data_IF_166371165339
#
_entry.id   IF_166371165339
#
_cell.length_a   1.000
_cell.length_b   1.000
_cell.length_c   1.000
_cell.angle_alpha   90.00
_cell.angle_beta   90.00
_cell.angle_gamma   90.00
#
_symmetry.space_group_name_H-M   'P 1'
#
loop_
_entity.id
_entity.type
_entity.pdbx_description
1 polymer ?
#
# COMPACT_ATOMS: atom_id res chain seq x y z
N UNK A 1 3.17 -68.70 25.63
CA UNK A 1 2.26 -67.55 25.93
C UNK A 1 3.24 -66.48 26.04
N UNK A 2 3.04 -65.44 24.95
CA UNK A 2 3.75 -64.10 24.87
C UNK A 2 2.33 -63.01 24.88
N UNK A 3 2.26 -62.62 26.24
CA UNK A 3 1.65 -61.65 26.72
C UNK A 3 1.95 -60.34 26.08
N UNK A 4 0.75 -60.25 25.07
CA UNK A 4 0.62 -59.18 23.81
C UNK A 4 0.33 -58.09 25.30
N UNK A 5 1.59 -56.84 24.89
CA UNK A 5 1.23 -55.94 25.66
C UNK A 5 0.61 -54.35 24.97
N UNK A 6 -0.76 -55.50 25.51
CA UNK A 6 -1.78 -54.20 24.95
C UNK A 6 -1.70 -52.55 25.47
N UNK A 7 -1.04 -52.98 26.51
CA UNK A 7 -1.16 -51.41 27.06
C UNK A 7 0.17 -50.61 26.29
N UNK A 8 0.96 -50.53 25.60
CA UNK A 8 1.90 -49.78 24.94
C UNK A 8 0.91 -49.34 23.63
N UNK A 9 0.51 -50.35 22.90
CA UNK A 9 -0.42 -50.09 21.76
C UNK A 9 -1.67 -48.97 21.44
N UNK A 10 -2.28 -48.99 23.14
CA UNK A 10 -3.33 -48.02 23.82
C UNK A 10 -2.77 -46.90 24.12
N UNK A 11 -1.96 -46.57 24.52
CA UNK A 11 -0.56 -45.49 25.28
C UNK A 11 -0.54 -44.85 23.91
N UNK A 12 0.27 -45.60 22.92
CA UNK A 12 0.82 -45.18 21.33
C UNK A 12 -0.50 -43.98 20.36
N UNK A 13 -1.82 -44.86 20.24
CA UNK A 13 -2.85 -44.24 19.87
C UNK A 13 -3.05 -42.96 20.59
N UNK A 14 -3.20 -43.02 21.91
CA UNK A 14 -3.28 -42.03 22.21
C UNK A 14 -2.42 -40.57 22.45
N UNK A 15 -1.52 -41.07 22.35
CA UNK A 15 -0.14 -40.06 21.86
C UNK A 15 -0.89 -39.22 20.44
N UNK A 16 -0.69 -40.19 19.41
CA UNK A 16 -1.21 -39.87 18.66
C UNK A 16 -2.52 -39.11 17.91
N UNK A 17 -3.66 -39.43 19.08
CA UNK A 17 -4.40 -38.58 19.10
C UNK A 17 -4.46 -37.24 19.37
N UNK A 18 -3.75 -37.09 20.70
CA UNK A 18 -3.36 -36.23 21.51
C UNK A 18 -2.51 -34.93 20.36
N UNK A 19 -1.14 -35.56 19.13
CA UNK A 19 -0.54 -34.87 18.63
C UNK A 19 -1.65 -34.27 17.09
N UNK A 20 -2.71 -34.96 16.80
CA UNK A 20 -3.35 -34.58 15.65
C UNK A 20 -4.50 -33.62 16.48
N UNK A 21 -4.62 -33.51 18.30
CA UNK A 21 -5.31 -32.66 18.29
C UNK A 21 -4.97 -30.97 18.36
N UNK A 22 -3.56 -31.43 19.02
CA UNK A 22 -2.95 -30.04 19.09
C UNK A 22 -2.35 -29.17 17.48
N UNK A 23 -2.01 -30.38 16.44
CA UNK A 23 -2.08 -29.83 14.86
C UNK A 23 -3.67 -28.74 14.72
N UNK A 24 -4.83 -29.84 14.96
CA UNK A 24 -5.90 -28.69 14.24
C UNK A 24 -6.45 -27.64 15.07
N UNK A 25 -5.69 -27.75 16.38
CA UNK A 25 -5.66 -26.58 17.40
C UNK A 25 -4.96 -25.27 16.67
N UNK A 26 -3.98 -25.57 16.08
CA UNK A 26 -2.82 -24.82 15.53
C UNK A 26 -3.30 -24.47 13.49
N UNK A 27 -3.92 -25.22 13.19
CA UNK A 27 -4.76 -25.27 11.95
C UNK A 27 -5.69 -23.57 12.03
N UNK A 28 -6.98 -24.31 12.73
CA UNK A 28 -7.91 -23.35 13.90
C UNK A 28 -7.29 -22.45 14.08
N UNK A 29 -6.23 -22.53 14.94
CA UNK A 29 -5.66 -20.72 15.63
C UNK A 29 -5.16 -19.75 14.49
N UNK A 30 -4.50 -20.36 13.03
CA UNK A 30 -4.28 -20.12 12.01
C UNK A 30 -5.11 -19.13 10.96
N UNK A 31 -6.13 -19.72 11.12
CA UNK A 31 -7.48 -19.09 10.92
C UNK A 31 -8.29 -18.23 11.40
N UNK A 32 -8.18 -18.64 12.65
CA UNK A 32 -8.88 -18.03 13.80
C UNK A 32 -8.36 -16.35 13.78
N UNK A 33 -6.44 -16.48 14.02
CA UNK A 33 -6.19 -15.08 13.68
C UNK A 33 -6.20 -14.64 12.31
N UNK A 34 -6.30 -15.24 11.30
CA UNK A 34 -6.96 -14.57 9.93
C UNK A 34 -8.04 -13.97 9.81
N UNK A 35 -8.96 -14.78 10.51
CA UNK A 35 -9.83 -14.18 10.89
C UNK A 35 -10.18 -12.84 11.04
N UNK A 36 -10.01 -13.09 12.68
CA UNK A 36 -9.84 -11.37 13.30
C UNK A 36 -9.19 -10.21 12.53
N UNK A 37 -8.16 -10.11 12.33
CA UNK A 37 -7.27 -9.68 11.18
C UNK A 37 -8.36 -8.96 9.90
N UNK A 38 -9.50 -9.93 9.49
CA UNK A 38 -10.55 -9.87 8.27
C UNK A 38 -11.28 -8.48 8.89
N UNK A 39 -11.57 -8.72 10.14
CA UNK A 39 -12.99 -8.38 10.62
C UNK A 39 -12.74 -7.09 11.54
N UNK A 40 -11.12 -5.90 11.30
CA UNK A 40 -10.95 -4.84 11.71
C UNK A 40 -11.38 -4.49 13.27
N UNK A 41 -10.53 -5.88 14.22
CA UNK A 41 -10.79 -5.66 15.44
C UNK A 41 -9.47 -5.29 16.18
N UNK A 42 -7.77 -5.14 15.77
CA UNK A 42 -7.30 -4.49 16.02
C UNK A 42 -6.51 -2.90 15.60
N UNK A 43 -7.26 -2.32 15.39
CA UNK A 43 -7.01 -0.82 15.52
C UNK A 43 -6.61 0.07 15.77
N UNK A 44 -6.88 -0.36 17.20
CA UNK A 44 -6.38 0.44 18.43
C UNK A 44 -4.96 -0.07 18.95
N UNK A 45 -3.74 0.55 19.42
CA UNK A 45 -2.44 0.30 20.03
C UNK A 45 -2.88 -0.78 21.23
N UNK A 46 -3.99 0.13 22.08
CA UNK A 46 -4.16 -0.42 23.32
C UNK A 46 -4.75 -2.06 23.22
N UNK A 47 -5.80 -2.26 22.24
CA UNK A 47 -6.46 -3.73 21.87
C UNK A 47 -5.07 -4.54 21.12
N UNK A 48 -4.29 -3.94 20.52
CA UNK A 48 -3.21 -4.49 19.57
C UNK A 48 -2.63 -4.89 21.21
N UNK A 49 -2.17 -4.46 21.65
CA UNK A 49 -0.91 -5.21 22.99
C UNK A 49 -2.01 -5.53 23.75
N UNK A 50 -3.37 -5.59 24.03
CA UNK A 50 -3.94 -6.68 24.50
C UNK A 50 -4.39 -8.15 23.70
N UNK A 51 -4.44 -7.70 22.81
CA UNK A 51 -4.68 -9.04 21.86
C UNK A 51 -3.18 -9.72 21.59
N UNK A 52 -2.49 -9.12 20.98
CA UNK A 52 -1.11 -9.44 20.79
C UNK A 52 -0.49 -10.20 21.95
N UNK A 53 -0.68 -9.49 23.41
CA UNK A 53 -0.01 -10.30 24.73
C UNK A 53 -0.99 -11.51 25.28
N UNK A 54 -2.35 -11.56 24.81
CA UNK A 54 -3.17 -12.78 24.14
C UNK A 54 -2.36 -13.65 23.41
N UNK A 55 -2.25 -13.47 22.19
CA UNK A 55 -1.69 -14.29 21.48
C UNK A 55 -0.30 -14.93 21.56
N UNK A 56 0.63 -14.25 22.18
CA UNK A 56 2.13 -14.40 23.05
C UNK A 56 1.64 -15.45 23.34
N UNK A 57 0.42 -15.27 25.03
CA UNK A 57 0.48 -16.84 26.02
C UNK A 57 -0.22 -17.13 25.11
N UNK A 58 -1.13 -17.33 24.37
CA UNK A 58 -1.25 -18.70 23.34
C UNK A 58 -0.38 -19.51 22.55
N UNK A 59 0.53 -18.72 22.26
CA UNK A 59 1.61 -19.53 21.35
C UNK A 59 2.57 -19.78 21.98
N UNK A 60 3.03 -19.52 23.54
CA UNK A 60 3.88 -19.66 24.02
C UNK A 60 3.50 -21.07 25.13
N UNK A 61 1.92 -20.94 25.37
CA UNK A 61 1.78 -21.57 26.50
C UNK A 61 1.43 -23.41 26.06
N UNK A 62 1.31 -23.37 24.15
CA UNK A 62 1.35 -24.39 23.76
C UNK A 62 2.92 -25.15 23.39
N UNK A 63 3.27 -23.90 22.79
CA UNK A 63 4.45 -24.49 22.63
C UNK A 63 5.78 -24.97 23.74
N UNK A 64 5.42 -24.58 24.86
CA UNK A 64 5.64 -25.29 26.18
C UNK A 64 5.22 -26.52 26.32
N UNK A 65 4.23 -26.81 26.48
CA UNK A 65 2.90 -28.44 26.31
C UNK A 65 3.72 -29.07 24.98
N UNK A 66 3.78 -28.92 24.25
CA UNK A 66 4.41 -29.29 23.07
C UNK A 66 5.41 -29.70 23.57
N UNK A 67 6.66 -28.79 23.42
CA UNK A 67 8.17 -29.23 24.11
C UNK A 67 8.18 -30.16 25.15
N UNK A 68 7.36 -30.07 25.93
CA UNK A 68 7.49 -30.56 27.40
C UNK A 68 7.20 -32.15 27.07
N UNK A 69 5.77 -32.32 26.11
CA UNK A 69 5.32 -33.80 25.29
C UNK A 69 6.32 -34.17 24.80
N UNK A 70 7.28 -33.87 24.21
CA UNK A 70 8.20 -34.02 23.11
C UNK A 70 9.25 -34.31 24.31
N UNK A 71 9.56 -34.14 25.39
CA UNK A 71 10.94 -34.49 26.44
C UNK A 71 10.65 -35.08 26.97
N UNK A 72 9.18 -35.14 26.90
CA UNK A 72 8.63 -36.62 27.88
C UNK A 72 8.47 -37.83 27.01
N UNK A 73 8.47 -37.61 25.75
CA UNK A 73 8.68 -38.90 24.88
C UNK A 73 10.01 -39.49 24.72
N UNK A 74 10.77 -38.35 24.60
CA UNK A 74 12.26 -38.40 24.60
C UNK A 74 13.03 -39.04 25.83
N UNK A 75 12.12 -38.97 26.60
CA UNK A 75 12.94 -39.03 28.18
C UNK A 75 12.52 -41.06 28.56
N UNK A 76 10.94 -40.87 28.11
CA UNK A 76 10.03 -42.61 28.18
C UNK A 76 10.39 -43.20 27.48
N UNK A 77 11.37 -43.24 26.27
CA UNK A 77 11.54 -44.19 25.07
C UNK A 77 13.09 -45.05 25.66
N UNK A 78 13.22 -44.76 27.41
CA UNK A 78 13.84 -45.86 27.87
C UNK A 78 12.71 -47.29 28.11
N UNK A 79 11.94 -47.79 27.61
CA UNK A 79 11.48 -48.59 27.61
C UNK A 79 11.39 -49.32 26.40
N UNK A 80 12.39 -50.35 25.84
CA UNK A 80 13.11 -51.77 25.34
C UNK A 80 12.12 -51.58 24.25
N UNK A 81 10.76 -51.14 23.58
CA UNK A 81 10.42 -51.10 22.47
C UNK A 81 10.28 -50.01 21.41
N UNK A 82 11.40 -50.21 20.38
CA UNK A 82 12.10 -49.10 19.24
C UNK A 82 10.15 -48.80 18.84
N UNK A 83 9.70 -47.39 18.97
CA UNK A 83 8.64 -46.90 18.54
C UNK A 83 9.89 -45.81 17.33
N UNK A 84 10.05 -46.79 16.58
CA UNK A 84 10.92 -46.12 15.41
C UNK A 84 10.12 -44.91 14.36
N UNK A 85 9.68 -44.02 14.84
CA UNK A 85 8.91 -42.96 13.71
C UNK A 85 10.33 -43.22 12.58
N UNK A 86 9.62 -43.47 11.50
CA UNK A 86 10.54 -43.07 9.89
C UNK A 86 10.56 -41.74 10.16
N UNK A 87 12.55 -41.60 9.73
CA UNK A 87 13.17 -40.48 9.52
C UNK A 87 12.46 -39.20 8.53
N UNK A 88 11.22 -40.21 7.58
CA UNK A 88 10.44 -39.81 6.84
C UNK A 88 9.52 -38.81 7.36
N UNK A 89 8.80 -39.43 8.51
CA UNK A 89 7.76 -38.72 9.01
C UNK A 89 8.31 -37.59 10.28
N UNK A 90 9.50 -37.60 10.72
CA UNK A 90 9.84 -36.69 11.43
C UNK A 90 10.49 -35.32 10.74
N UNK A 91 11.06 -35.72 8.99
CA UNK A 91 11.19 -34.53 8.38
C UNK A 91 10.43 -33.89 7.88
N UNK A 92 8.91 -34.87 7.41
CA UNK A 92 7.37 -34.36 7.15
C UNK A 92 6.89 -33.34 8.00
N UNK A 93 7.34 -33.54 9.88
CA UNK A 93 6.57 -33.02 10.46
C UNK A 93 7.15 -31.41 10.68
N UNK A 94 8.42 -31.75 10.43
CA UNK A 94 9.36 -30.61 10.70
C UNK A 94 9.37 -29.54 10.05
N UNK A 95 9.01 -30.09 8.19
CA UNK A 95 8.74 -29.33 7.63
C UNK A 95 7.34 -28.57 7.32
N UNK A 96 6.33 -29.08 7.60
CA UNK A 96 5.02 -28.60 8.43
C UNK A 96 4.96 -27.57 9.25
N UNK A 97 5.79 -27.57 10.39
CA UNK A 97 6.15 -26.72 10.85
C UNK A 97 7.01 -25.48 10.74
N UNK A 98 7.55 -25.76 9.87
CA UNK A 98 8.94 -24.71 9.16
C UNK A 98 7.45 -23.34 7.96
N UNK A 99 7.13 -24.88 7.34
CA UNK A 99 5.63 -23.98 6.55
C UNK A 99 5.05 -22.97 7.13
N UNK A 100 4.17 -23.82 8.34
CA UNK A 100 3.17 -23.15 9.09
C UNK A 100 3.78 -21.58 9.70
N UNK A 101 5.42 -21.42 10.49
CA UNK A 101 5.89 -20.57 10.47
C UNK A 101 5.93 -19.37 9.89
N UNK A 102 6.71 -19.71 8.34
CA UNK A 102 6.64 -18.94 7.12
C UNK A 102 5.74 -18.70 6.79
N UNK A 103 4.21 -19.02 6.59
CA UNK A 103 3.44 -18.48 6.46
C UNK A 103 2.75 -17.57 7.71
N UNK A 104 3.21 -17.88 8.49
CA UNK A 104 2.83 -16.77 10.09
C UNK A 104 3.62 -15.60 9.83
N UNK A 105 4.62 -16.09 9.83
CA UNK A 105 5.60 -14.85 9.57
C UNK A 105 4.94 -13.71 7.88
N UNK A 106 4.99 -14.61 6.74
CA UNK A 106 4.18 -14.03 5.40
C UNK A 106 3.30 -13.31 5.96
N UNK A 107 2.10 -13.64 6.67
CA UNK A 107 1.04 -12.96 7.44
C UNK A 107 1.51 -11.86 7.83
N UNK A 108 2.12 -11.86 9.00
CA UNK A 108 2.79 -11.19 9.52
C UNK A 108 3.39 -10.02 9.07
N UNK A 109 3.78 -9.95 7.98
CA UNK A 109 4.52 -9.21 6.92
C UNK A 109 3.32 -8.25 6.50
N UNK A 110 2.36 -9.16 5.76
CA UNK A 110 1.29 -8.84 5.09
C UNK A 110 0.58 -7.52 5.93
N UNK A 111 0.51 -7.73 7.29
CA UNK A 111 -0.30 -7.16 8.30
C UNK A 111 0.52 -5.89 8.35
N UNK A 112 1.80 -6.01 8.65
CA UNK A 112 2.89 -4.72 9.32
C UNK A 112 2.80 -3.52 8.29
N UNK A 113 2.33 -4.09 6.70
CA UNK A 113 2.89 -3.80 5.52
C UNK A 113 1.08 -3.49 4.67
N UNK A 114 0.30 -3.42 4.88
CA UNK A 114 -0.97 -2.66 4.26
C UNK A 114 -0.59 -1.78 2.92
N UNK A 115 -1.22 -2.55 2.03
CA UNK A 115 -0.71 -1.81 1.09
C UNK A 115 -2.29 -1.09 0.61
N UNK A 116 -2.50 0.09 0.45
CA UNK A 116 -3.60 0.85 -0.28
C UNK A 116 -4.20 -0.35 -1.30
N UNK A 117 -3.43 -0.65 -2.31
CA UNK A 117 -4.07 -1.42 -3.33
C UNK A 117 -4.91 -2.82 -2.90
N UNK A 118 -4.53 -2.99 -1.32
CA UNK A 118 -5.45 -4.17 -1.12
C UNK A 118 -6.67 -3.61 -0.31
N UNK A 119 -6.61 -2.75 0.39
CA UNK A 119 -7.31 -2.17 1.26
C UNK A 119 -8.05 -0.78 1.24
N UNK A 120 -8.06 -0.02 0.59
CA UNK A 120 -8.96 1.16 -0.08
C UNK A 120 -9.89 0.94 -0.54
N UNK A 121 -10.95 1.48 -0.48
CA UNK A 121 -12.59 1.65 -0.90
C UNK A 121 -13.50 2.18 -1.00
N UNK A 122 -12.74 3.51 -1.54
CA UNK A 122 -13.76 4.55 -1.20
C UNK A 122 -13.50 5.20 -2.89
N UNK A 123 -14.31 6.18 -3.24
CA UNK A 123 -14.82 6.77 -4.34
C UNK A 123 -13.97 8.27 -4.04
N UNK A 124 -12.97 8.57 -4.81
CA UNK A 124 -12.04 9.62 -5.52
C UNK A 124 -11.19 10.23 -6.39
N UNK A 125 -11.04 11.05 -6.38
CA UNK A 125 -10.65 11.66 -7.76
C UNK A 125 -11.73 12.45 -8.47
N UNK A 126 -11.49 12.92 -10.01
CA UNK A 126 -10.31 12.41 -10.46
C UNK A 126 -9.50 13.46 -10.16
N UNK A 127 -7.85 13.03 -10.62
CA UNK A 127 -6.90 14.22 -10.36
C UNK A 127 -5.89 13.75 -11.37
N UNK A 128 -4.79 15.13 -11.86
CA UNK A 128 -4.07 14.60 -12.83
C UNK A 128 -2.55 14.41 -12.53
N UNK A 129 -1.72 13.54 -13.15
CA UNK A 129 -0.47 13.97 -12.54
C UNK A 129 0.35 13.98 -14.16
N UNK A 130 1.50 14.13 -14.42
CA UNK A 130 2.78 13.57 -15.54
C UNK A 130 3.65 12.45 -15.38
N UNK A 131 4.04 11.69 -16.01
CA UNK A 131 4.49 10.67 -15.81
C UNK A 131 5.65 10.39 -17.67
N UNK A 132 5.28 11.55 -18.26
CA UNK A 132 5.62 11.68 -19.40
C UNK A 132 5.67 12.82 -19.85
N UNK A 133 6.45 13.51 -21.26
CA UNK A 133 6.25 14.84 -21.81
C UNK A 133 5.43 15.17 -21.67
N UNK A 134 4.63 16.65 -20.84
CA UNK A 134 3.79 17.19 -20.41
C UNK A 134 2.93 17.93 -21.57
N UNK A 135 4.05 18.23 -22.81
CA UNK A 135 3.52 18.74 -23.85
C UNK A 135 2.31 18.01 -24.85
N UNK A 136 3.06 16.69 -24.57
CA UNK A 136 2.24 15.66 -25.25
C UNK A 136 1.22 14.15 -24.29
N UNK A 137 1.22 14.83 -23.34
CA UNK A 137 0.94 13.47 -22.91
C UNK A 137 -0.20 14.49 -21.13
N UNK A 138 -0.96 13.01 -20.74
CA UNK A 138 -1.52 13.61 -19.47
C UNK A 138 -1.55 12.11 -18.89
N UNK A 139 -1.57 11.96 -17.24
CA UNK A 139 -2.60 10.85 -16.68
C UNK A 139 -3.61 11.15 -15.83
N UNK A 140 -4.60 10.70 -15.80
CA UNK A 140 -5.91 10.41 -15.20
C UNK A 140 -6.08 9.88 -14.50
N UNK A 141 -5.90 9.79 -13.32
CA UNK A 141 -6.28 9.16 -12.04
C UNK A 141 -7.81 9.34 -11.53
N UNK A 142 -8.75 7.79 -11.17
CA UNK A 142 -9.65 7.87 -10.08
C UNK A 142 -9.73 6.74 -9.68
N UNK A 143 -9.97 6.40 -8.27
CA UNK A 143 -10.93 5.68 -7.54
C UNK A 143 -12.00 5.37 -7.09
N UNK A 144 -12.19 3.93 -7.39
CA UNK A 144 -13.60 3.30 -7.28
C UNK A 144 -13.50 2.60 -5.90
N UNK A 145 -14.94 2.63 -5.04
CA UNK A 145 -15.01 1.89 -3.64
C UNK A 145 -15.28 0.11 -4.63
N UNK A 146 -15.93 0.13 -5.10
CA UNK A 146 -15.84 -1.46 -6.42
C UNK A 146 -15.69 -1.72 -7.16
N UNK A 147 -14.92 -2.68 -7.51
CA UNK A 147 -13.96 -3.12 -9.16
C UNK A 147 -15.50 -2.57 -9.81
N UNK A 148 -14.45 -2.08 -10.91
CA UNK A 148 -15.05 -1.60 -12.55
C UNK A 148 -14.26 -1.67 -13.54
N UNK A 149 -14.86 -1.16 -14.33
CA UNK A 149 -14.22 -0.97 -15.59
C UNK A 149 -13.53 0.29 -16.08
N UNK A 150 -12.07 0.58 -16.53
CA UNK A 150 -11.76 2.08 -16.55
C UNK A 150 -12.47 2.02 -18.08
N UNK A 151 -13.67 3.46 -18.01
CA UNK A 151 -14.23 3.98 -19.02
C UNK A 151 -13.73 5.37 -19.14
N UNK A 152 -13.52 6.19 -19.87
CA UNK A 152 -12.99 7.62 -19.88
C UNK A 152 -13.37 8.08 -21.75
N UNK A 153 -14.31 9.36 -21.80
CA UNK A 153 -13.97 10.12 -22.47
C UNK A 153 -13.32 11.28 -22.73
N UNK A 154 -12.75 11.49 -23.63
CA UNK A 154 -12.18 12.58 -23.98
C UNK A 154 -11.83 13.20 -25.41
N UNK A 155 -11.62 14.88 -25.38
CA UNK A 155 -11.51 15.31 -26.63
C UNK A 155 -10.96 16.75 -26.74
N UNK A 156 -11.14 17.41 -27.95
CA UNK A 156 -11.12 18.89 -28.04
C UNK A 156 -12.58 19.39 -27.83
N UNK A 157 -13.49 18.93 -28.10
CA UNK A 157 -14.81 19.29 -28.30
C UNK A 157 -15.83 18.56 -27.37
N UNK A 158 -16.41 18.98 -25.85
CA UNK A 158 -16.85 18.30 -25.17
C UNK A 158 -18.10 17.17 -25.77
N UNK A 159 -18.81 18.08 -26.86
CA UNK A 159 -19.82 17.17 -27.20
C UNK A 159 -19.45 15.93 -28.49
N UNK A 160 -18.17 16.16 -28.97
CA UNK A 160 -17.14 15.16 -30.08
C UNK A 160 -15.92 14.31 -29.17
N UNK A 161 -16.07 13.62 -28.34
CA UNK A 161 -15.22 12.86 -27.67
C UNK A 161 -14.68 11.61 -28.06
N UNK A 162 -13.41 11.38 -28.05
CA UNK A 162 -12.90 9.75 -28.04
C UNK A 162 -12.95 8.79 -27.05
N UNK A 163 -13.33 7.79 -27.27
CA UNK A 163 -13.20 6.76 -25.33
C UNK A 163 -12.32 5.78 -25.90
N UNK A 164 -11.64 6.56 -24.22
CA UNK A 164 -10.82 5.03 -23.39
C UNK A 164 -11.20 3.75 -22.99
N UNK A 165 -11.07 2.68 -23.33
CA UNK A 165 -11.21 1.87 -22.16
C UNK A 165 -10.42 0.72 -22.11
N UNK A 166 -10.88 0.13 -20.84
CA UNK A 166 -10.43 -0.70 -20.48
C UNK A 166 -11.15 -2.01 -19.63
N UNK A 167 -10.95 -3.33 -19.93
CA UNK A 167 -11.98 -4.25 -19.54
C UNK A 167 -11.70 -4.96 -18.36
N UNK A 168 -10.57 -4.58 -17.88
CA UNK A 168 -10.27 -5.24 -16.30
C UNK A 168 -11.12 -4.30 -15.20
N UNK A 169 -11.86 -5.22 -14.29
CA UNK A 169 -12.21 -4.51 -12.92
C UNK A 169 -11.31 -4.47 -12.21
N UNK A 170 -11.20 -3.05 -11.82
CA UNK A 170 -9.95 -2.78 -10.62
C UNK A 170 -10.39 -1.75 -9.76
N UNK A 171 -10.15 -1.52 -9.16
CA UNK A 171 -10.37 0.03 -8.14
C UNK A 171 -9.60 0.88 -8.53
N UNK A 172 -8.34 0.99 -9.12
CA UNK A 172 -7.74 2.11 -9.42
C UNK A 172 -7.67 2.01 -11.11
N UNK A 173 -8.13 2.95 -11.51
CA UNK A 173 -8.00 3.53 -12.74
C UNK A 173 -6.93 4.67 -12.96
N UNK A 174 -6.26 4.09 -13.94
CA UNK A 174 -4.81 5.22 -14.54
C UNK A 174 -5.19 4.81 -16.07
N UNK A 175 -5.62 6.21 -16.49
CA UNK A 175 -5.40 6.16 -17.78
C UNK A 175 -4.54 7.14 -18.36
N UNK A 176 -2.82 7.00 -18.99
CA UNK A 176 -2.42 7.68 -19.79
C UNK A 176 -2.97 7.93 -21.42
N UNK A 177 -2.98 8.98 -21.23
CA UNK A 177 -3.23 9.63 -22.56
C UNK A 177 -2.03 10.18 -23.41
N UNK A 178 -1.66 9.97 -24.72
CA UNK A 178 -0.68 10.03 -25.23
C UNK A 178 -0.81 10.65 -26.90
N UNK A 179 0.13 11.29 -27.16
CA UNK A 179 -0.48 11.81 -28.77
C UNK A 179 -1.23 12.81 -28.92
N UNK A 180 -1.16 13.59 -27.39
CA UNK A 180 -1.69 15.11 -27.42
C UNK A 180 -1.25 16.09 -28.03
N UNK A 181 -1.86 16.83 -28.78
CA UNK A 181 -1.47 18.27 -29.45
C UNK A 181 -0.87 19.19 -28.12
N UNK A 182 -0.02 19.84 -27.99
CA UNK A 182 0.72 21.01 -27.24
C UNK A 182 -0.25 22.04 -26.86
N UNK A 183 0.07 22.99 -26.22
CA UNK A 183 -0.66 24.02 -25.79
C UNK A 183 -2.41 23.81 -25.99
N UNK A 184 -2.70 23.03 -25.87
CA UNK A 184 -4.16 22.70 -26.22
C UNK A 184 -5.19 21.89 -24.81
N UNK A 185 -6.19 22.86 -24.89
CA UNK A 185 -7.43 22.42 -23.70
C UNK A 185 -8.21 21.55 -24.29
N UNK A 186 -8.25 20.15 -23.72
CA UNK A 186 -9.01 18.89 -24.07
C UNK A 186 -10.05 19.02 -22.83
N UNK A 187 -11.10 18.51 -22.85
CA UNK A 187 -12.45 18.19 -21.87
C UNK A 187 -11.98 16.37 -21.79
N UNK A 188 -12.72 16.06 -20.22
CA UNK A 188 -12.99 14.35 -19.93
C UNK A 188 -13.86 14.58 -19.32
N UNK A 189 -14.75 13.55 -19.41
CA UNK A 189 -15.86 12.72 -18.71
C UNK A 189 -15.54 11.24 -18.49
N UNK A 190 -15.87 11.34 -16.81
CA UNK A 190 -15.67 9.74 -16.49
C UNK A 190 -17.14 8.82 -16.31
N UNK A 191 -17.87 7.91 -17.51
CA UNK A 191 -18.98 7.61 -17.49
C UNK A 191 -19.39 6.85 -16.35
N UNK A 192 -20.35 6.94 -15.26
CA UNK A 192 -20.29 6.22 -14.32
C UNK A 192 -19.42 6.30 -12.92
N UNK A 193 -18.87 7.07 -12.91
CA UNK A 193 -17.68 7.37 -11.63
C UNK A 193 -19.08 9.32 -11.42
N UNK A 194 -18.52 9.73 -12.55
CA UNK A 194 -18.86 11.70 -12.45
C UNK A 194 -19.73 11.60 -13.46
N UNK A 195 -20.76 12.63 -13.31
CA UNK A 195 -21.49 13.68 -14.42
C UNK A 195 -20.91 15.13 -14.57
N UNK A 196 -19.71 15.48 -14.01
CA UNK A 196 -19.00 16.28 -14.10
C UNK A 196 -18.27 15.84 -15.64
N UNK A 197 -17.94 17.36 -16.30
CA UNK A 197 -17.07 17.34 -17.18
C UNK A 197 -15.83 17.97 -16.95
N UNK A 198 -15.19 17.73 -16.94
CA UNK A 198 -13.43 17.88 -16.28
C UNK A 198 -13.09 18.68 -17.83
N UNK A 199 -11.70 19.26 -17.55
CA UNK A 199 -10.84 19.77 -18.49
C UNK A 199 -9.28 19.96 -18.30
N UNK A 200 -8.44 19.53 -19.10
CA UNK A 200 -6.99 20.07 -18.94
C UNK A 200 -6.29 20.36 -19.92
N UNK A 201 -4.77 20.83 -19.68
CA UNK A 201 -4.36 22.21 -20.83
C UNK A 201 -3.12 21.33 -21.07
N UNK A 202 -2.44 20.89 -22.02
CA UNK A 202 -1.13 20.26 -22.08
C UNK A 202 -0.10 21.16 -22.40
N UNK A 203 0.88 21.21 -22.11
CA UNK A 203 2.14 22.24 -21.92
C UNK A 203 2.55 22.97 -23.38
N UNK A 204 2.42 24.13 -23.61
CA UNK A 204 2.78 24.69 -24.58
C UNK A 204 4.19 24.58 -25.61
N UNK A 205 4.27 24.45 -26.85
CA UNK A 205 5.57 23.78 -27.24
C UNK A 205 6.31 24.81 -26.86
N UNK A 206 7.88 24.57 -26.74
CA UNK A 206 8.59 25.42 -26.17
C UNK A 206 8.50 26.59 -24.88
N UNK A 207 9.44 27.50 -24.86
CA UNK A 207 9.28 28.34 -23.70
C UNK A 207 8.32 29.20 -23.60
N UNK A 208 7.26 29.08 -22.77
CA UNK A 208 6.93 30.29 -22.24
C UNK A 208 7.13 30.38 -21.05
N UNK A 209 6.03 31.76 -20.56
CA UNK A 209 6.22 32.18 -18.85
C UNK A 209 4.85 31.35 -18.47
N UNK A 210 4.94 30.99 -17.60
CA UNK A 210 3.81 29.93 -16.51
C UNK A 210 3.34 30.67 -15.51
N UNK A 211 2.61 30.36 -14.62
CA UNK A 211 2.80 30.27 -13.21
C UNK A 211 2.05 28.78 -12.57
N UNK A 212 2.53 27.96 -11.15
CA UNK A 212 2.04 27.26 -10.67
C UNK A 212 2.51 27.51 -9.20
N UNK A 213 1.17 26.81 -8.87
CA UNK A 213 0.44 26.06 -7.29
C UNK A 213 1.80 25.90 -6.41
N UNK A 214 2.47 26.25 -5.58
CA UNK A 214 3.24 25.59 -4.65
C UNK A 214 2.81 25.61 -2.99
N UNK A 215 2.44 24.07 -2.53
CA UNK A 215 1.89 23.99 -1.29
C UNK A 215 2.70 23.27 -0.67
N UNK A 216 2.48 22.70 1.18
CA UNK A 216 3.09 21.81 1.86
C UNK A 216 2.30 21.37 3.02
N UNK A 217 3.10 20.33 3.73
CA UNK A 217 2.38 20.34 4.98
C UNK A 217 0.88 20.70 5.22
N UNK A 218 -0.01 20.26 4.24
CA UNK A 218 -1.39 20.07 3.97
C UNK A 218 -2.05 19.86 5.00
N UNK A 219 -1.44 18.18 5.84
CA UNK A 219 -1.29 17.61 7.02
C UNK A 219 -3.11 17.04 6.84
N UNK A 220 -3.50 16.86 5.62
CA UNK A 220 -5.38 16.40 5.98
C UNK A 220 -5.48 15.54 6.91
N UNK A 221 -6.96 15.56 7.16
CA UNK A 221 -7.53 15.38 8.09
C UNK A 221 -6.80 15.78 9.66
N UNK A 222 -5.84 16.08 9.84
CA UNK A 222 -5.16 16.78 11.21
C UNK A 222 -6.68 17.47 11.75
N UNK A 223 -7.04 17.61 13.01
CA UNK A 223 -8.36 18.38 13.91
C UNK A 223 -7.69 19.84 13.46
N UNK A 224 -6.46 20.04 13.44
CA UNK A 224 -6.39 21.83 13.67
C UNK A 224 -5.76 21.79 12.10
N UNK A 225 -5.96 21.30 10.72
CA UNK A 225 -5.52 21.26 9.76
C UNK A 225 -6.05 22.81 9.05
N UNK A 226 -5.68 23.61 7.82
CA UNK A 226 -6.21 23.93 7.62
C UNK A 226 -6.10 24.00 5.70
N UNK A 227 -6.02 22.87 5.59
CA UNK A 227 -6.20 22.32 4.39
C UNK A 227 -7.23 22.81 2.99
N UNK A 228 -8.68 22.46 3.39
CA UNK A 228 -9.57 23.83 2.64
C UNK A 228 -9.71 25.25 2.30
N UNK A 229 -8.75 25.60 3.74
CA UNK A 229 -8.28 27.33 3.43
C UNK A 229 -6.90 27.06 2.21
N UNK A 230 -6.37 26.70 2.14
CA UNK A 230 -4.90 26.40 1.26
C UNK A 230 -5.49 26.43 0.13
N UNK A 231 -6.61 25.39 -0.23
CA UNK A 231 -7.24 24.69 -1.67
C UNK A 231 -8.08 26.07 -2.07
N UNK A 232 -8.83 26.61 -0.87
CA UNK A 232 -9.88 27.70 -1.75
C UNK A 232 -9.21 28.77 -1.69
N UNK A 233 -7.51 29.06 -0.83
CA UNK A 233 -6.87 30.42 -1.48
C UNK A 233 -6.63 30.15 -2.83
N UNK A 234 -6.29 28.98 -3.30
CA UNK A 234 -5.55 28.96 -4.75
C UNK A 234 -6.93 29.53 -5.98
N UNK A 235 -8.20 29.79 -5.44
CA UNK A 235 -9.44 30.04 -6.25
C UNK A 235 -8.88 31.57 -7.19
N UNK A 236 -8.98 31.61 -8.04
CA UNK A 236 -9.24 32.87 -8.43
C UNK A 236 -7.55 33.20 -9.09
N UNK A 237 -6.86 32.36 -8.40
CA UNK A 237 -5.37 32.17 -9.39
C UNK A 237 -5.18 31.68 -10.79
N UNK A 238 -4.17 31.49 -11.70
CA UNK A 238 -4.49 31.70 -12.80
C UNK A 238 -2.91 30.99 -12.60
N UNK A 239 -2.87 29.60 -12.99
CA UNK A 239 -1.57 28.54 -12.57
C UNK A 239 -1.79 27.12 -13.53
N UNK A 240 -0.89 26.80 -14.23
CA UNK A 240 -0.66 25.56 -14.78
C UNK A 240 -0.98 24.18 -14.24
N UNK A 241 -0.48 24.16 -12.74
CA UNK A 241 -0.23 23.35 -12.42
C UNK A 241 0.10 23.18 -11.26
N UNK A 242 -0.25 21.87 -9.57
CA UNK A 242 0.49 22.46 -8.46
C UNK A 242 1.58 21.23 -8.19
N UNK A 243 2.33 22.46 -7.26
CA UNK A 243 3.87 21.27 -6.59
C UNK A 243 3.28 21.70 -5.38
N UNK A 244 3.15 20.17 -4.68
CA UNK A 244 3.34 19.85 -3.41
C UNK A 244 4.59 18.88 -2.62
N UNK A 245 5.08 20.25 -2.07
CA UNK A 245 6.42 19.98 -0.95
C UNK A 245 6.42 18.67 -0.08
N UNK A 246 5.64 17.74 -0.05
CA UNK A 246 5.27 16.46 0.92
C UNK A 246 4.45 16.92 2.23
N UNK A 247 4.49 16.24 3.22
CA UNK A 247 3.48 16.09 4.44
C UNK A 247 2.17 16.53 4.21
N UNK A 248 1.73 15.54 3.21
CA UNK A 248 0.40 15.87 2.77
C UNK A 248 -0.86 14.92 3.85
N UNK A 249 -0.53 14.16 4.56
CA UNK A 249 -0.98 13.64 6.18
C UNK A 249 -0.87 14.27 7.45
N UNK A 250 -1.83 14.00 7.89
CA UNK A 250 -1.92 15.23 9.36
C UNK A 250 -1.50 14.13 10.10
N UNK A 251 -1.53 12.97 10.19
CA UNK A 251 -0.92 11.47 11.68
C UNK A 251 -0.13 10.59 10.66
N UNK A 252 -0.73 9.98 9.27
CA UNK A 252 0.36 8.98 9.39
C UNK A 252 -0.22 8.84 7.90
N UNK A 253 0.47 8.37 6.90
CA UNK A 253 0.12 7.34 5.28
C UNK A 253 0.21 6.36 5.20
N UNK A 254 0.40 5.42 7.17
CA UNK A 254 -0.82 4.43 7.23
C UNK A 254 -2.20 4.71 6.78
N UNK A 255 -2.45 5.82 7.43
CA UNK A 255 -4.20 6.22 7.84
C UNK A 255 -4.65 6.43 6.34
N UNK A 256 -4.96 5.14 5.66
CA UNK A 256 -6.03 5.26 4.94
C UNK A 256 -7.15 6.06 4.70
N UNK A 257 -8.12 6.73 6.25
CA UNK A 257 -8.95 7.33 6.07
C UNK A 257 -8.21 8.90 5.73
N UNK A 258 -7.22 9.27 6.36
CA UNK A 258 -6.61 10.59 5.92
C UNK A 258 -6.45 10.55 4.42
N UNK A 259 -6.10 10.18 3.98
CA UNK A 259 -5.98 9.98 2.33
C UNK A 259 -7.12 10.31 1.71
N UNK A 260 -8.74 9.65 2.20
CA UNK A 260 -9.63 9.78 1.88
C UNK A 260 -10.21 11.29 1.69
N UNK A 261 -9.85 11.93 2.86
CA UNK A 261 -9.92 13.38 3.46
C UNK A 261 -9.14 14.12 1.98
N UNK A 262 -7.52 13.80 1.82
CA UNK A 262 -6.83 14.49 1.47
C UNK A 262 -7.38 14.26 -0.10
N UNK A 263 -8.26 13.60 -0.72
CA UNK A 263 -8.57 13.63 -1.89
C UNK A 263 -9.70 14.03 -2.30
N UNK A 264 -10.92 14.07 -1.45
CA UNK A 264 -12.08 14.85 -1.55
C UNK A 264 -11.83 16.50 -0.83
N UNK A 265 -10.60 17.21 -0.69
CA UNK A 265 -9.83 18.33 -0.53
C UNK A 265 -9.28 18.24 -2.00
N UNK A 266 -8.43 17.69 -2.59
CA UNK A 266 -7.21 18.06 -3.12
C UNK A 266 -8.45 18.38 -4.67
N UNK A 267 -9.29 17.38 -4.75
CA UNK A 267 -10.07 16.99 -6.40
C UNK A 267 -10.58 18.75 -6.74
N UNK A 268 -10.85 19.11 -6.15
CA UNK A 268 -11.87 20.77 -6.25
C UNK A 268 -10.37 21.03 -7.88
N UNK A 269 -8.98 21.23 -7.42
CA UNK A 269 -8.26 21.56 -8.52
C UNK A 269 -7.25 20.54 -9.43
N UNK A 270 -7.13 19.53 -8.41
CA UNK A 270 -6.99 18.34 -9.06
C UNK A 270 -7.11 17.34 -10.45
N UNK A 271 -8.53 17.92 -10.68
CA UNK A 271 -9.26 17.19 -11.69
C UNK A 271 -9.52 18.12 -12.84
N UNK A 272 -8.70 19.34 -12.61
CA UNK A 272 -8.32 20.21 -13.68
C UNK A 272 -6.35 20.85 -13.56
N UNK A 273 -6.12 20.52 -13.42
CA UNK A 273 -5.06 20.76 -13.15
C UNK A 273 -3.81 19.61 -12.28
N UNK A 274 -2.43 19.37 -13.33
CA UNK A 274 -1.60 18.30 -12.79
C UNK A 274 -1.34 18.27 -11.42
N UNK A 275 -1.28 17.50 -10.33
CA UNK A 275 -1.05 17.44 -9.24
C UNK A 275 0.52 16.94 -8.90
N UNK A 276 1.42 17.33 -8.79
CA UNK A 276 2.82 16.99 -9.07
C UNK A 276 3.35 17.16 -6.95
N UNK A 277 2.90 16.02 -6.26
CA UNK A 277 3.47 15.97 -5.15
C UNK A 277 5.07 15.27 -5.24
N UNK A 278 5.84 15.67 -3.61
CA UNK A 278 6.85 15.04 -3.04
C UNK A 278 6.43 14.14 -1.91
N UNK A 279 7.01 13.11 -1.71
CA UNK A 279 6.86 12.45 -0.24
C UNK A 279 7.45 13.07 1.00
N UNK A 280 6.42 13.35 2.26
CA UNK A 280 7.18 13.79 2.68
C UNK A 280 7.42 12.65 4.09
N UNK A 281 7.58 13.26 5.52
CA UNK A 281 7.82 12.36 6.14
C UNK A 281 7.05 11.54 7.43
N UNK A 282 5.54 12.89 7.25
CA UNK A 282 4.19 11.96 7.58
C UNK A 282 3.64 10.83 6.42
N UNK A 283 4.10 10.60 5.40
CA UNK A 283 4.00 9.45 4.27
C UNK A 283 4.48 8.33 4.39
N UNK A 284 6.19 8.48 5.31
CA UNK A 284 6.29 7.57 6.22
C UNK A 284 5.90 6.67 7.44
N UNK A 285 4.97 7.31 7.77
CA UNK A 285 4.45 7.26 9.21
C UNK A 285 3.53 6.37 9.52
N UNK A 286 3.36 5.14 9.54
CA UNK A 286 2.68 3.68 9.09
C UNK A 286 2.72 2.91 8.16
N UNK A 287 3.34 3.34 7.20
CA UNK A 287 4.37 3.05 6.10
C UNK A 287 5.30 3.41 5.52
N UNK A 288 6.40 2.65 5.97
CA UNK A 288 7.61 2.70 6.24
C UNK A 288 8.73 3.02 5.09
N UNK A 289 7.43 2.25 3.94
CA UNK A 289 8.50 2.10 2.56
C UNK A 289 7.41 3.09 1.42
N UNK A 290 6.27 4.08 2.14
CA UNK A 290 6.09 5.05 0.67
C UNK A 290 5.16 4.34 0.14
N UNK A 291 4.58 3.15 -0.09
CA UNK A 291 3.93 2.17 -0.61
C UNK A 291 2.18 2.58 -1.04
N UNK A 292 1.61 3.17 0.31
CA UNK A 292 0.69 3.91 -0.09
C UNK A 292 0.91 4.96 -1.18
N UNK A 293 1.68 6.08 -0.49
CA UNK A 293 1.97 7.13 -1.51
C UNK A 293 2.15 6.83 -3.59
N UNK A 294 3.42 5.43 -3.10
CA UNK A 294 3.12 5.04 -4.69
C UNK A 294 1.98 4.65 -5.14
N UNK A 295 1.16 4.05 -4.66
CA UNK A 295 -0.03 3.35 -4.78
C UNK A 295 -0.88 4.78 -5.76
N UNK A 296 -1.12 5.54 -4.57
CA UNK A 296 -1.69 6.60 -5.18
C UNK A 296 -1.04 8.16 -6.24
N UNK A 297 -0.01 7.89 -6.15
CA UNK A 297 0.65 8.87 -6.96
C UNK A 297 2.02 7.89 -8.03
N UNK A 298 1.57 7.12 -8.66
CA UNK A 298 2.37 6.50 -9.97
C UNK A 298 3.19 7.25 -10.53
N UNK A 299 3.78 8.30 -9.89
CA UNK A 299 4.85 8.36 -11.09
C UNK A 299 5.67 7.61 -11.77
N UNK A 300 6.52 8.24 -12.36
CA UNK A 300 7.89 7.30 -12.93
C UNK A 300 8.84 7.42 -12.27
N UNK A 301 8.83 7.10 -11.37
CA UNK A 301 9.77 6.84 -10.21
C UNK A 301 11.05 6.35 -10.81
N UNK A 302 12.52 6.70 -10.77
CA UNK A 302 14.06 6.52 -11.15
C UNK A 302 13.86 4.72 -10.37
N UNK A 303 13.32 5.00 -9.31
CA UNK A 303 13.30 3.16 -8.55
C UNK A 303 12.43 2.62 -7.93
N UNK A 304 12.42 1.29 -7.48
CA UNK A 304 11.01 0.68 -6.93
C UNK A 304 11.05 1.32 -5.54
N UNK A 305 11.77 1.98 -4.60
CA UNK A 305 12.11 2.19 -3.32
C UNK A 305 12.10 3.47 -2.94
N UNK A 306 12.14 4.34 -4.13
CA UNK A 306 12.32 5.90 -3.77
C UNK A 306 11.60 6.68 -4.86
N UNK A 307 10.75 7.43 -3.88
CA UNK A 307 9.83 8.27 -4.26
C UNK A 307 10.27 9.40 -5.04
N UNK A 308 11.35 9.87 -5.65
CA UNK A 308 12.00 10.94 -6.40
C UNK A 308 11.58 10.75 -7.72
N UNK A 309 12.11 11.44 -8.66
CA UNK A 309 11.03 11.94 -9.84
C UNK A 309 11.59 13.50 -10.43
N UNK A 310 11.17 13.61 -11.60
CA UNK A 310 11.45 14.72 -12.67
C UNK A 310 10.71 14.83 -13.38
N UNK A 311 10.85 15.95 -13.65
CA UNK A 311 9.52 16.54 -14.78
C UNK A 311 9.86 18.09 -15.76
N UNK A 312 9.56 17.79 -17.10
CA UNK A 312 9.77 19.40 -17.32
C UNK A 312 8.49 20.17 -17.61
N UNK A 313 8.24 21.24 -17.49
CA UNK A 313 7.91 22.49 -17.83
C UNK A 313 7.55 23.36 -18.55
N UNK A 314 7.91 23.26 -19.83
CA UNK A 314 8.09 24.48 -20.68
C UNK A 314 9.49 25.11 -20.47
N UNK A 315 9.65 25.85 -19.86
CA UNK A 315 11.40 26.64 -19.92
C UNK A 315 11.85 26.14 -18.04
N UNK A 316 10.97 25.34 -17.66
CA UNK A 316 11.88 25.18 -16.12
C UNK A 316 11.85 23.37 -15.80
N UNK A 317 12.93 23.17 -15.52
CA UNK A 317 12.96 21.59 -14.99
C UNK A 317 13.06 21.35 -13.53
N UNK A 318 11.48 20.52 -12.76
CA UNK A 318 11.31 20.23 -11.62
C UNK A 318 11.89 18.96 -11.16
N UNK A 319 12.49 19.26 -10.05
CA UNK A 319 12.98 17.75 -9.28
C UNK A 319 12.58 17.73 -7.78
N UNK A 320 11.63 16.63 -8.02
CA UNK A 320 11.35 16.40 -6.75
C UNK A 320 12.16 15.07 -6.12
N UNK A 321 12.72 15.36 -4.78
CA UNK A 321 13.44 14.37 -4.20
C UNK A 321 12.60 13.61 -2.91
N UNK A 322 12.95 12.52 -2.73
CA UNK A 322 12.61 11.94 -1.25
C UNK A 322 13.72 12.57 -0.37
N UNK A 323 13.72 12.99 0.93
CA UNK A 323 14.34 12.51 1.70
C UNK A 323 14.75 12.30 3.00
N UNK A 324 13.71 11.63 2.89
CA UNK A 324 13.02 10.41 3.86
C UNK A 324 13.09 8.52 3.56
N UNK A 325 13.85 8.35 2.46
CA UNK A 325 13.81 7.56 1.83
C UNK A 325 14.79 6.23 2.70
N UNK A 326 13.83 5.29 3.17
CA UNK A 326 14.52 3.84 4.26
C UNK A 326 15.00 4.31 5.44
N UNK A 327 14.41 5.88 6.12
CA UNK A 327 14.88 6.08 7.15
C UNK A 327 13.62 5.91 8.21
N UNK A 328 13.79 6.02 9.32
CA UNK A 328 12.77 6.35 10.55
C UNK A 328 13.47 7.56 11.68
N UNK A 329 14.25 8.10 10.87
CA UNK A 329 15.02 9.55 11.70
C UNK A 329 14.43 10.48 10.93
N UNK A 330 14.12 12.11 11.65
CA UNK A 330 13.81 13.45 11.07
C UNK A 330 14.73 14.09 10.77
N UNK A 331 16.06 13.52 10.51
CA UNK A 331 17.20 14.08 9.92
C UNK A 331 17.36 14.65 8.75
N UNK A 332 16.75 13.65 7.68
CA UNK A 332 16.79 14.45 6.05
C UNK A 332 18.11 13.51 5.11
N UNK A 333 17.83 12.50 4.63
CA UNK A 333 18.89 12.24 3.72
C UNK A 333 18.90 12.11 2.40
N UNK A 334 19.52 12.18 1.40
CA UNK A 334 19.87 11.38 -0.07
C UNK A 334 20.76 9.89 0.27
N UNK A 335 20.02 9.10 -0.46
CA UNK A 335 20.80 7.98 -0.64
C UNK A 335 22.13 8.22 -1.86
N UNK A 336 23.56 7.41 -1.99
CA UNK A 336 24.13 7.80 -3.23
C UNK A 336 23.80 7.27 -4.72
N UNK A 337 22.41 6.35 -4.29
CA UNK A 337 21.98 5.98 -5.58
C UNK A 337 21.31 7.19 -6.17
N UNK A 338 20.51 8.01 -5.60
CA UNK A 338 19.19 9.11 -5.69
C UNK A 338 20.51 10.49 -5.98
N UNK A 339 21.29 10.26 -5.36
CA UNK A 339 22.34 11.98 -5.49
C UNK A 339 23.04 11.01 -6.44
N UNK A 340 23.45 10.34 -7.59
CA UNK A 340 24.06 9.96 -8.41
C UNK A 340 22.78 10.26 -9.42
N UNK A 341 21.46 9.82 -9.30
CA UNK A 341 20.39 9.88 -10.23
C UNK A 341 20.58 11.44 -10.60
N UNK A 342 20.56 11.70 -9.35
CA UNK A 342 19.93 13.52 -9.53
C UNK A 342 21.25 14.32 -10.22
N UNK A 343 22.76 14.12 -9.94
CA UNK A 343 23.05 14.08 -11.18
C UNK A 343 23.55 14.70 -12.13
N UNK A 344 22.79 12.70 -13.05
CA UNK A 344 22.60 12.59 -14.05
C UNK A 344 21.33 13.73 -15.02
N UNK A 345 20.03 14.23 -14.04
CA UNK A 345 18.85 14.61 -14.40
C UNK A 345 19.60 16.16 -14.49
N UNK A 346 20.32 16.64 -13.81
CA UNK A 346 20.59 17.94 -14.21
C UNK A 346 21.35 18.24 -15.06
N UNK A 347 22.07 17.12 -15.31
CA UNK A 347 23.07 17.51 -16.90
C UNK A 347 22.43 17.67 -18.35
#
# INVERSE_FOLDING_TARGET
MKKIDIGSTKRNKILVIYLLIELLLMIFWGIFIFWLIKMDLIWNPLQFWFIFSILIILIIIPAYFFSKSLIILIKNVKLKEKITFSKPYLAVSALIFIFIISLSFLAFFYYFFPSASVFYREDDGPYLIWNDNPETTITIIWLTKNPSQTELEYGRDPNDMETYKDSFNVNQHIVPLTELKSGTKYYYKIPGFSEETYWFKTAPEGSENFNFSAISDTHAAYSDSKYDKVIGAMEGYDYEFIVHAGDAMGGAGGNLPEWHTFFETMTEHAATHPYMIALGNHEYSGDLFGRNFKYFFPYDYEEDWGHYYSFDYSNAHFVMIDVFQNQLDWGGFITEAQEAWLRRDLE
#
